data_IF_466907620869
#
_entry.id   IF_466907620869
#
_cell.length_a   1.000
_cell.length_b   1.000
_cell.length_c   1.000
_cell.angle_alpha   90.00
_cell.angle_beta   90.00
_cell.angle_gamma   90.00
#
_symmetry.space_group_name_H-M   'P 1'
#
loop_
_entity.id
_entity.type
_entity.pdbx_description
1 polymer ?
#
# COMPACT_ATOMS: atom_id res chain seq x y z
N UNK A 1 -21.74 10.00 -9.21
CA UNK A 1 -21.57 11.26 -8.45
C UNK A 1 -22.17 11.08 -6.75
N UNK A 2 -21.61 11.89 -6.43
CA UNK A 2 -22.21 11.88 -4.34
C UNK A 2 -23.01 13.16 -4.28
N UNK A 3 -23.98 12.67 -4.26
CA UNK A 3 -25.03 13.82 -3.76
C UNK A 3 -24.89 13.89 -2.55
N UNK A 4 -24.48 13.91 -1.24
CA UNK A 4 -24.49 14.41 -0.16
C UNK A 4 -22.84 13.84 0.21
N UNK A 5 -21.72 14.70 0.93
CA UNK A 5 -20.93 14.76 1.68
C UNK A 5 -20.89 14.14 3.01
N UNK A 6 -20.68 12.87 3.07
CA UNK A 6 -20.40 13.21 4.57
C UNK A 6 -19.45 13.27 5.32
N UNK A 7 -19.85 14.21 6.44
CA UNK A 7 -18.62 14.57 7.49
C UNK A 7 -18.86 13.61 8.76
N UNK A 8 -17.10 13.19 8.89
CA UNK A 8 -16.52 12.37 9.75
C UNK A 8 -16.38 13.27 10.88
N UNK A 9 -16.54 12.46 12.28
CA UNK A 9 -15.77 12.81 13.58
C UNK A 9 -14.52 12.39 13.15
N UNK A 10 -13.57 13.32 14.25
CA UNK A 10 -11.97 12.51 14.63
C UNK A 10 -12.31 11.24 15.29
N UNK A 11 -13.11 11.04 15.87
CA UNK A 11 -12.95 9.37 16.79
C UNK A 11 -13.44 8.70 15.57
N UNK A 12 -14.38 9.02 14.60
CA UNK A 12 -14.93 8.09 13.72
C UNK A 12 -13.27 7.71 12.76
N UNK A 13 -12.36 8.58 12.31
CA UNK A 13 -11.42 8.71 11.15
C UNK A 13 -10.57 7.94 12.37
N UNK A 14 -10.26 7.82 13.33
CA UNK A 14 -9.34 6.66 13.81
C UNK A 14 -9.55 5.69 13.77
N UNK A 15 -11.02 5.33 14.03
CA UNK A 15 -11.48 3.69 13.76
C UNK A 15 -11.80 2.98 12.47
N UNK A 16 -11.40 3.68 11.70
CA UNK A 16 -11.17 3.08 10.43
C UNK A 16 -9.85 2.35 10.10
N UNK A 17 -9.78 0.96 9.47
CA UNK A 17 -9.50 0.55 9.80
C UNK A 17 -8.87 -0.15 8.05
N UNK A 18 -7.76 0.44 7.96
CA UNK A 18 -6.91 -0.33 6.59
C UNK A 18 -6.09 -0.53 6.92
N UNK A 19 -5.84 -2.20 7.47
CA UNK A 19 -4.90 -3.13 7.68
C UNK A 19 -4.64 -4.22 6.77
N UNK A 20 -6.27 -4.25 5.93
CA UNK A 20 -5.85 -5.30 4.82
C UNK A 20 -5.11 -4.56 3.78
N UNK A 21 -5.47 -3.73 3.45
CA UNK A 21 -5.05 -2.79 2.28
C UNK A 21 -3.38 -2.41 2.94
N UNK A 22 -3.11 -2.18 3.77
CA UNK A 22 -1.71 -2.15 4.41
C UNK A 22 -1.00 -3.39 3.69
N UNK A 23 -1.08 -4.83 4.24
CA UNK A 23 -1.08 -5.55 3.82
C UNK A 23 -0.63 -6.54 2.59
N UNK A 24 -1.81 -5.83 1.96
CA UNK A 24 -1.94 -6.07 0.68
C UNK A 24 -0.10 -5.37 -0.37
N UNK A 25 -0.69 -4.19 -0.02
CA UNK A 25 0.52 -3.35 -0.91
C UNK A 25 1.90 -3.77 -0.35
N UNK A 26 1.79 -4.40 0.92
CA UNK A 26 3.24 -5.07 1.39
C UNK A 26 3.42 -5.97 0.34
N UNK A 27 2.66 -7.44 0.34
CA UNK A 27 2.65 -8.42 -0.59
C UNK A 27 2.78 -7.76 -2.36
N UNK A 28 2.54 -7.24 -2.35
CA UNK A 28 2.08 -6.30 -3.88
C UNK A 28 3.58 -5.92 -4.23
N UNK A 29 4.31 -5.45 -3.27
CA UNK A 29 5.67 -4.51 -3.43
C UNK A 29 6.58 -6.00 -3.28
N UNK A 30 6.68 -6.83 -2.43
CA UNK A 30 7.12 -7.92 -2.52
C UNK A 30 7.40 -8.88 -3.63
N UNK A 31 6.01 -8.90 -4.68
CA UNK A 31 5.66 -9.71 -5.39
C UNK A 31 6.25 -9.15 -6.55
N UNK A 32 6.00 -7.69 -7.14
CA UNK A 32 6.80 -6.99 -7.58
C UNK A 32 7.93 -6.72 -8.00
N UNK A 33 9.09 -6.65 -6.73
CA UNK A 33 10.04 -6.42 -6.71
C UNK A 33 10.66 -8.41 -6.95
N UNK A 34 10.26 -9.17 -6.30
CA UNK A 34 10.81 -10.51 -6.99
C UNK A 34 10.37 -11.37 -8.31
N UNK A 35 9.25 -10.97 -9.32
CA UNK A 35 8.96 -10.99 -10.34
C UNK A 35 10.07 -10.06 -11.25
N UNK A 36 10.79 -9.00 -10.53
CA UNK A 36 12.14 -8.68 -11.57
C UNK A 36 13.65 -8.86 -11.41
N UNK A 37 12.96 -9.98 -10.41
CA UNK A 37 14.44 -10.55 -9.55
C UNK A 37 15.67 -10.04 -8.82
N UNK A 38 15.13 -8.92 -8.33
CA UNK A 38 15.30 -7.93 -7.73
C UNK A 38 15.57 -8.83 -5.97
N UNK A 39 16.52 -8.73 -5.53
CA UNK A 39 16.75 -9.12 -3.89
C UNK A 39 16.72 -8.00 -2.99
N UNK A 40 15.52 -8.14 -1.62
CA UNK A 40 15.72 -7.63 -0.91
C UNK A 40 16.99 -6.29 -0.50
N UNK A 41 18.31 -7.41 -0.83
CA UNK A 41 19.48 -6.20 0.11
C UNK A 41 19.43 -5.17 -0.99
N UNK A 42 18.94 -5.54 -2.48
CA UNK A 42 19.53 -4.80 -3.44
C UNK A 42 18.54 -3.38 -3.37
N UNK A 43 17.26 -3.75 -3.52
CA UNK A 43 16.38 -2.84 -3.47
C UNK A 43 16.51 -1.86 -2.05
N UNK A 44 16.99 -2.51 -0.94
CA UNK A 44 16.86 -1.49 0.24
C UNK A 44 18.07 -0.83 0.08
N UNK A 45 19.42 -0.75 -0.92
CA UNK A 45 20.15 -0.17 -0.85
C UNK A 45 20.14 1.27 -1.71
N UNK A 46 19.36 0.60 -2.95
CA UNK A 46 18.62 1.67 -4.00
C UNK A 46 17.60 2.71 -3.04
N UNK A 47 16.99 2.48 -1.92
CA UNK A 47 16.16 2.90 -1.04
C UNK A 47 16.85 3.57 -0.28
N UNK A 48 18.26 3.39 0.11
CA UNK A 48 19.06 3.63 1.32
C UNK A 48 18.33 3.52 2.78
N UNK A 49 17.85 2.84 3.22
CA UNK A 49 17.03 1.51 4.35
C UNK A 49 18.46 0.18 3.90
N UNK A 50 18.07 -0.35 5.12
CA UNK A 50 18.34 -1.58 5.37
C UNK A 50 17.37 -2.82 5.16
N UNK A 51 18.27 -3.93 4.60
CA UNK A 51 17.01 -5.31 4.22
C UNK A 51 15.67 -5.66 5.32
N UNK A 52 16.09 -5.09 6.32
CA UNK A 52 15.27 -5.42 7.28
C UNK A 52 14.52 -4.60 7.55
N UNK A 53 14.50 -3.31 7.12
CA UNK A 53 13.48 -2.42 7.12
C UNK A 53 12.65 -2.66 6.24
N UNK A 54 13.14 -2.85 4.84
CA UNK A 54 12.67 -3.38 3.68
C UNK A 54 11.78 -4.47 3.81
N UNK A 55 11.99 -5.50 4.66
CA UNK A 55 11.50 -6.64 4.67
C UNK A 55 10.16 -6.26 5.98
N UNK A 56 10.17 -5.47 6.67
CA UNK A 56 9.49 -5.04 7.55
C UNK A 56 8.08 -4.49 6.66
N UNK A 57 8.28 -3.33 5.84
CA UNK A 57 7.83 -2.91 5.18
C UNK A 57 7.05 -3.49 3.83
N UNK A 58 7.56 -5.05 3.52
CA UNK A 58 6.98 -6.02 2.88
C UNK A 58 5.75 -6.54 3.55
N UNK A 59 6.60 -6.62 5.15
CA UNK A 59 5.01 -7.54 5.50
C UNK A 59 3.91 -6.41 6.66
N UNK A 60 4.15 -4.99 6.30
CA UNK A 60 3.39 -4.56 6.93
C UNK A 60 3.53 -3.91 8.24
N UNK A 61 4.55 -4.24 8.68
CA UNK A 61 5.26 -3.99 10.15
C UNK A 61 5.72 -2.57 10.44
N UNK A 62 5.97 -1.66 9.44
CA UNK A 62 6.59 -0.54 9.73
C UNK A 62 5.66 0.51 8.09
N UNK A 63 5.49 1.40 8.16
CA UNK A 63 4.54 2.43 7.50
C UNK A 63 5.60 2.75 6.18
N UNK A 64 4.95 2.59 5.32
CA UNK A 64 5.58 3.60 3.88
C UNK A 64 5.52 4.27 3.40
N UNK A 65 6.62 4.94 3.14
CA UNK A 65 6.16 6.68 3.13
C UNK A 65 5.52 6.95 1.68
N UNK A 66 5.71 8.14 1.33
CA UNK A 66 5.13 8.62 -0.38
C UNK A 66 5.84 8.47 -0.83
N UNK A 67 7.09 8.64 -0.60
CA UNK A 67 8.24 9.22 -1.20
C UNK A 67 8.78 8.27 -1.57
N UNK A 68 8.92 6.81 -0.79
CA UNK A 68 9.39 5.78 -0.85
C UNK A 68 8.27 4.71 -1.97
N UNK A 69 7.60 5.13 -1.73
CA UNK A 69 6.53 4.38 -2.75
C UNK A 69 6.66 5.11 -3.85
N UNK A 70 6.77 5.84 -4.12
CA UNK A 70 7.02 6.71 -5.47
C UNK A 70 8.19 6.25 -6.50
N UNK A 71 9.41 5.97 -5.07
CA UNK A 71 10.63 5.34 -5.69
C UNK A 71 10.46 3.92 -5.85
N UNK A 72 9.97 3.35 -5.06
CA UNK A 72 9.74 1.98 -5.47
C UNK A 72 9.09 1.32 -7.02
N UNK A 73 7.39 2.44 -7.34
CA UNK A 73 7.17 2.67 -8.41
C UNK A 73 8.38 2.88 -9.66
N UNK A 74 9.40 3.95 -9.50
CA UNK A 74 10.11 3.88 -10.29
C UNK A 74 11.36 2.35 -10.24
N UNK A 75 11.59 1.86 -9.51
CA UNK A 75 12.45 1.11 -9.30
C UNK A 75 11.76 -0.30 -10.65
N UNK A 76 10.24 -0.20 -10.19
CA UNK A 76 9.62 -1.17 -11.20
C UNK A 76 9.62 -0.87 -12.15
N UNK A 77 9.81 0.30 -12.59
CA UNK A 77 9.09 1.08 -13.94
C UNK A 77 7.49 0.84 -14.50
N UNK A 78 6.87 1.29 -13.05
CA UNK A 78 5.67 1.08 -13.24
C UNK A 78 4.60 2.62 -12.78
N UNK A 79 4.08 2.93 -13.22
CA UNK A 79 3.31 3.81 -12.90
C UNK A 79 2.46 3.63 -11.55
N UNK A 80 2.58 4.60 -10.55
CA UNK A 80 2.28 4.70 -9.31
C UNK A 80 0.84 4.02 -9.09
N UNK A 81 -0.05 4.79 -9.80
CA UNK A 81 -1.62 3.88 -10.14
C UNK A 81 -1.57 2.60 -10.15
N UNK A 82 -0.47 1.89 -10.84
CA UNK A 82 -1.12 0.83 -10.91
C UNK A 82 -1.09 -0.17 -9.48
N UNK A 83 -0.14 0.48 -8.66
CA UNK A 83 0.21 -0.28 -7.25
C UNK A 83 -1.26 -0.22 -6.70
N UNK A 84 -1.95 1.26 -6.82
CA UNK A 84 -2.87 1.56 -6.40
C UNK A 84 -4.50 0.73 -6.69
N UNK A 85 -4.29 0.22 -8.06
CA UNK A 85 -5.69 -0.01 -8.25
C UNK A 85 -5.88 -1.72 -7.67
N UNK A 86 -4.85 -2.48 -7.29
CA UNK A 86 -4.91 -3.81 -6.73
C UNK A 86 -5.48 -3.43 -5.51
N UNK A 87 -4.94 -2.23 -4.87
CA UNK A 87 -5.35 -1.89 -3.55
C UNK A 87 -7.29 -1.85 -3.44
N UNK A 88 -7.55 -1.08 -4.72
CA UNK A 88 -9.09 -0.33 -4.26
C UNK A 88 -10.06 -2.02 -4.64
N UNK A 89 -9.46 -3.34 -4.88
CA UNK A 89 -10.19 -4.10 -5.06
C UNK A 89 -10.85 -4.81 -3.43
N UNK A 90 -9.74 -4.33 -2.29
CA UNK A 90 -9.82 -4.61 -0.93
C UNK A 90 -10.85 -3.70 -0.34
N UNK A 91 -10.68 -2.66 -0.86
CA UNK A 91 -11.13 -1.43 -0.49
C UNK A 91 -12.79 -1.49 -0.81
N UNK A 92 -12.80 -1.73 -2.17
CA UNK A 92 -14.39 -2.20 -2.88
C UNK A 92 -15.02 -3.15 -1.97
N UNK A 93 -14.39 -4.19 -1.60
CA UNK A 93 -15.11 -4.71 -1.37
C UNK A 93 -15.27 -4.74 0.24
N UNK A 94 -15.12 -3.82 1.24
CA UNK A 94 -15.15 -3.64 2.54
C UNK A 94 -16.47 -2.50 2.24
N UNK A 95 -16.69 -1.74 1.48
CA UNK A 95 -17.16 -0.76 1.49
C UNK A 95 -18.40 -1.56 0.46
N UNK A 96 -18.97 -1.98 -0.15
CA UNK A 96 -20.15 -2.41 -0.61
C UNK A 96 -20.23 -3.26 0.50
N UNK A 97 -19.67 -3.93 1.59
CA UNK A 97 -20.28 -4.67 2.55
C UNK A 97 -20.91 -3.98 3.51
N UNK A 98 -20.64 -2.70 3.66
CA UNK A 98 -20.96 -1.30 4.71
C UNK A 98 -22.12 -0.91 4.14
N UNK A 99 -21.88 -0.44 2.72
CA UNK A 99 -22.86 0.22 1.81
C UNK A 99 -24.64 -0.13 1.16
N UNK A 100 -24.17 -0.92 1.59
CA UNK A 100 -25.58 -1.83 1.30
C UNK A 100 -26.66 -2.21 2.34
N UNK A 101 -25.92 -0.97 3.95
CA UNK A 101 -27.42 -1.15 4.46
C UNK A 101 -28.21 0.27 4.31
#
# INVERSE_FOLDING_TARGET
MLKRRRTFQAQEVGELDFSEELLELGVLIGSYRTARGIKQEDMAKLLGMSRITLSRIENSWLPLTMENFFKMAAIFEVRPEYLLQALARVTQRKWSRKGED
#
